data_IF_096578411102
#
_entry.id   IF_096578411102
#
_cell.length_a   1.000
_cell.length_b   1.000
_cell.length_c   1.000
_cell.angle_alpha   90.00
_cell.angle_beta   90.00
_cell.angle_gamma   90.00
#
_symmetry.space_group_name_H-M   'P 1'
#
loop_
_entity.id
_entity.type
_entity.pdbx_description
1 polymer ?
#
# COMPACT_ATOMS: atom_id res chain seq x y z
N UNK A 1 -68.97 -21.50 23.57
CA UNK A 1 -67.76 -22.37 23.48
C UNK A 1 -66.66 -20.89 22.91
N UNK A 2 -66.05 -20.23 23.37
CA UNK A 2 -64.82 -19.22 22.71
C UNK A 2 -63.82 -19.47 23.39
N UNK A 3 -62.67 -19.97 22.04
CA UNK A 3 -61.61 -20.12 21.96
C UNK A 3 -60.58 -18.47 22.01
N UNK A 4 -59.94 -18.61 22.64
CA UNK A 4 -58.57 -17.37 22.41
C UNK A 4 -57.77 -17.62 21.82
N UNK A 5 -57.51 -17.21 20.73
CA UNK A 5 -56.03 -17.42 19.93
C UNK A 5 -55.17 -16.80 21.56
N UNK A 6 -54.27 -17.37 21.37
CA UNK A 6 -53.12 -17.26 21.78
C UNK A 6 -52.07 -16.37 20.68
N UNK A 7 -51.83 -14.86 21.40
CA UNK A 7 -50.56 -14.19 20.38
C UNK A 7 -49.29 -14.70 20.49
N UNK A 8 -48.74 -15.53 19.78
CA UNK A 8 -47.22 -16.42 19.67
C UNK A 8 -46.39 -14.92 19.54
N UNK A 9 -45.36 -14.27 20.45
CA UNK A 9 -44.71 -13.44 20.29
C UNK A 9 -43.30 -13.83 20.14
N UNK A 10 -43.06 -14.13 18.60
CA UNK A 10 -41.56 -14.22 18.51
C UNK A 10 -40.41 -13.34 18.79
N UNK A 11 -39.70 -13.63 20.14
CA UNK A 11 -38.36 -13.12 20.83
C UNK A 11 -37.69 -13.42 19.97
N UNK A 12 -37.16 -12.70 18.93
CA UNK A 12 -36.03 -12.41 17.88
C UNK A 12 -34.27 -12.47 18.78
N UNK A 13 -33.82 -13.19 19.37
CA UNK A 13 -32.54 -12.92 20.10
C UNK A 13 -31.45 -13.16 19.46
N UNK A 14 -31.36 -11.89 19.15
CA UNK A 14 -30.08 -11.03 18.42
C UNK A 14 -28.72 -11.45 19.06
N UNK A 15 -28.17 -12.74 19.00
CA UNK A 15 -27.16 -13.08 19.61
C UNK A 15 -25.78 -12.66 18.52
N UNK A 16 -25.26 -11.90 19.37
CA UNK A 16 -24.17 -10.99 18.74
C UNK A 16 -23.21 -11.55 18.97
N UNK A 17 -23.00 -12.43 17.27
CA UNK A 17 -21.78 -12.92 17.53
C UNK A 17 -20.84 -12.08 17.02
N UNK A 18 -19.92 -11.60 17.68
CA UNK A 18 -18.73 -11.10 17.93
C UNK A 18 -17.64 -11.37 16.70
N UNK A 19 -17.75 -10.28 15.86
CA UNK A 19 -16.73 -10.17 15.10
C UNK A 19 -15.45 -10.12 15.37
N UNK A 20 -15.04 -11.62 15.36
CA UNK A 20 -13.01 -11.25 15.61
C UNK A 20 -12.56 -11.05 14.52
N UNK A 21 -12.22 -10.15 14.43
CA UNK A 21 -11.17 -8.73 13.62
C UNK A 21 -9.74 -10.11 13.45
N UNK A 22 -9.39 -9.99 12.10
CA UNK A 22 -7.92 -10.76 12.29
C UNK A 22 -7.55 -11.25 13.04
N UNK A 23 -7.42 -12.78 12.64
CA UNK A 23 -6.36 -13.47 13.67
C UNK A 23 -5.00 -13.11 13.89
N UNK A 24 -4.30 -13.05 14.68
CA UNK A 24 -2.87 -12.66 15.12
C UNK A 24 -1.93 -13.71 14.32
N UNK A 25 -1.85 -13.21 13.53
CA UNK A 25 -1.07 -14.10 12.54
C UNK A 25 0.45 -13.49 12.59
N UNK A 26 1.12 -13.95 13.85
CA UNK A 26 2.67 -13.80 14.77
C UNK A 26 2.97 -15.27 14.10
N UNK A 27 3.61 -14.87 12.54
CA UNK A 27 4.33 -15.46 11.78
C UNK A 27 5.80 -16.24 12.17
N UNK A 28 6.04 -15.19 13.15
CA UNK A 28 7.62 -15.12 13.64
C UNK A 28 7.63 -15.91 15.03
N UNK A 29 7.08 -16.40 15.89
CA UNK A 29 7.00 -16.80 17.14
C UNK A 29 7.90 -17.93 17.48
N UNK A 30 8.37 -18.40 16.04
CA UNK A 30 9.80 -19.71 15.76
C UNK A 30 11.08 -18.38 15.97
N UNK A 31 11.09 -17.26 15.34
CA UNK A 31 12.06 -16.59 15.59
C UNK A 31 12.73 -16.50 17.17
N UNK A 32 12.67 -17.04 18.35
CA UNK A 32 13.35 -16.90 19.53
C UNK A 32 14.67 -17.85 19.13
N UNK A 33 15.78 -16.26 18.55
CA UNK A 33 16.61 -16.07 18.79
C UNK A 33 17.52 -16.93 19.51
N UNK A 34 18.92 -17.23 18.81
CA UNK A 34 20.17 -18.08 18.83
C UNK A 34 20.48 -16.96 20.09
N UNK A 35 20.61 -17.44 21.13
CA UNK A 35 21.60 -16.64 22.33
C UNK A 35 23.02 -16.47 22.20
N UNK A 36 23.39 -16.29 20.74
CA UNK A 36 24.92 -15.75 20.90
C UNK A 36 24.87 -14.41 21.12
N UNK A 37 26.74 -13.98 21.12
CA UNK A 37 26.85 -12.07 21.02
C UNK A 37 26.72 -11.82 20.15
N UNK A 38 27.01 -12.18 18.87
CA UNK A 38 26.53 -11.69 17.15
C UNK A 38 25.10 -11.15 17.20
N UNK A 39 24.18 -11.71 18.35
CA UNK A 39 22.77 -11.22 17.72
C UNK A 39 22.21 -10.08 19.02
N UNK A 40 23.25 -10.31 19.71
CA UNK A 40 22.77 -9.06 20.97
C UNK A 40 21.90 -7.70 20.50
N UNK A 41 22.44 -6.83 19.39
CA UNK A 41 22.06 -5.66 19.39
C UNK A 41 21.25 -6.01 18.21
N UNK A 42 20.64 -6.97 17.20
CA UNK A 42 19.61 -7.27 16.29
C UNK A 42 18.59 -7.31 17.62
N UNK A 43 18.94 -8.71 19.03
CA UNK A 43 17.87 -9.31 20.00
C UNK A 43 17.43 -7.43 21.03
N UNK A 44 18.30 -6.73 21.17
CA UNK A 44 17.73 -5.46 21.72
C UNK A 44 16.92 -4.28 21.24
N UNK A 45 17.15 -4.40 19.70
CA UNK A 45 16.47 -3.75 18.49
C UNK A 45 15.03 -4.03 18.68
N UNK A 46 15.47 -5.38 18.41
CA UNK A 46 13.67 -6.19 18.36
C UNK A 46 13.12 -6.13 19.70
N UNK A 47 13.40 -6.34 20.85
CA UNK A 47 12.47 -6.19 21.97
C UNK A 47 12.32 -4.79 22.00
N UNK A 48 12.82 -3.79 21.53
CA UNK A 48 12.77 -2.50 21.61
C UNK A 48 11.13 -2.14 20.54
N UNK A 49 11.65 -2.49 19.69
CA UNK A 49 10.11 -2.71 18.88
C UNK A 49 9.22 -3.51 19.10
N UNK A 50 9.39 -4.32 19.43
CA UNK A 50 8.33 -5.46 20.38
C UNK A 50 7.34 -4.62 20.92
N UNK A 51 7.96 -3.83 21.85
CA UNK A 51 7.25 -3.11 22.83
C UNK A 51 6.50 -2.46 22.43
N UNK A 52 6.78 -1.99 21.58
CA UNK A 52 6.07 -0.32 20.77
C UNK A 52 5.04 -1.35 20.11
N UNK A 53 5.32 -2.12 19.67
CA UNK A 53 4.20 -3.26 18.90
C UNK A 53 2.78 -3.18 20.25
N UNK A 54 3.76 -3.74 21.45
CA UNK A 54 2.53 -4.38 22.07
C UNK A 54 1.61 -3.09 22.61
N UNK A 55 2.41 -1.75 22.90
CA UNK A 55 1.73 -0.73 23.35
C UNK A 55 0.49 -0.39 22.36
N UNK A 56 1.43 -0.19 20.94
CA UNK A 56 0.21 0.08 19.80
C UNK A 56 -1.11 -0.66 19.87
N UNK A 57 -0.85 -1.95 20.11
CA UNK A 57 -1.68 -3.04 20.00
C UNK A 57 -2.50 -2.86 21.08
N UNK A 58 -2.35 -2.64 22.47
CA UNK A 58 -2.99 -2.36 23.39
C UNK A 58 -3.84 -0.80 23.34
N UNK A 59 -3.71 0.15 22.90
CA UNK A 59 -3.96 1.62 22.53
C UNK A 59 -5.36 1.76 21.23
N UNK A 60 -4.62 0.11 20.41
CA UNK A 60 -5.56 0.15 18.94
C UNK A 60 -6.75 -0.63 19.73
N UNK A 61 -6.86 -1.57 20.82
CA UNK A 61 -8.11 -2.16 20.71
C UNK A 61 -8.71 -1.53 21.96
N UNK A 62 -8.61 -0.36 22.32
CA UNK A 62 -9.88 0.80 23.17
C UNK A 62 -10.53 1.68 22.38
N UNK A 63 -10.00 1.89 20.77
CA UNK A 63 -10.79 1.84 20.10
C UNK A 63 -12.01 1.52 19.96
N UNK A 64 -13.24 2.60 19.76
CA UNK A 64 -14.44 2.12 20.03
C UNK A 64 -15.31 2.52 18.60
N UNK A 65 -15.48 4.10 18.93
CA UNK A 65 -16.37 4.87 17.83
C UNK A 65 -15.66 5.25 16.96
N UNK A 66 -16.55 6.24 16.13
CA UNK A 66 -15.72 6.36 14.69
C UNK A 66 -14.79 7.71 15.29
N UNK A 67 -15.43 8.59 16.06
CA UNK A 67 -14.23 9.65 16.76
C UNK A 67 -12.85 9.13 17.14
N UNK A 68 -12.83 8.31 17.83
CA UNK A 68 -11.69 7.63 18.21
C UNK A 68 -10.85 6.88 17.14
N UNK A 69 -11.22 6.29 16.17
CA UNK A 69 -10.49 6.12 14.93
C UNK A 69 -9.87 7.25 13.94
N UNK A 70 -10.76 7.95 13.77
CA UNK A 70 -10.11 9.93 13.22
C UNK A 70 -9.55 10.34 14.21
N UNK A 71 -9.64 10.37 15.29
CA UNK A 71 -8.30 10.97 16.08
C UNK A 71 -6.85 10.31 16.05
N UNK A 72 -7.13 8.78 16.11
CA UNK A 72 -6.02 8.26 15.51
C UNK A 72 -5.74 8.18 14.13
N UNK A 73 -6.25 8.65 13.39
CA UNK A 73 -5.73 8.90 12.15
C UNK A 73 -4.88 10.15 12.25
N UNK A 74 -5.35 11.16 12.73
CA UNK A 74 -4.32 13.13 13.47
C UNK A 74 -3.00 12.15 13.89
N UNK A 75 -3.09 11.75 14.74
CA UNK A 75 -2.25 11.13 15.54
C UNK A 75 -1.23 10.44 14.81
N UNK A 76 -1.27 9.24 13.97
CA UNK A 76 -0.87 8.65 13.15
C UNK A 76 -0.10 9.41 11.91
N UNK A 77 -0.96 10.66 11.37
CA UNK A 77 -0.24 11.54 10.36
C UNK A 77 0.80 12.30 11.29
N UNK A 78 0.28 12.65 12.24
CA UNK A 78 1.11 13.76 12.87
C UNK A 78 2.59 12.84 12.71
N UNK A 79 2.98 11.72 13.38
CA UNK A 79 4.25 10.76 14.05
C UNK A 79 4.70 10.44 12.53
N UNK A 80 3.89 10.43 11.25
CA UNK A 80 4.60 9.97 10.10
C UNK A 80 5.20 11.66 9.88
N UNK A 81 4.85 12.57 10.04
CA UNK A 81 4.93 13.80 9.40
C UNK A 81 6.70 14.04 9.71
N UNK A 82 6.23 13.92 11.33
CA UNK A 82 7.77 13.88 12.21
C UNK A 82 8.91 12.70 11.77
N UNK A 83 8.34 11.74 11.50
CA UNK A 83 9.51 10.31 10.91
C UNK A 83 10.05 10.92 9.55
N UNK A 84 8.84 11.34 8.50
CA UNK A 84 9.73 11.96 7.55
C UNK A 84 10.11 13.30 7.04
N UNK A 85 10.94 14.02 7.88
CA UNK A 85 10.78 15.34 8.08
C UNK A 85 10.17 15.91 7.23
N UNK A 86 10.43 17.34 6.93
CA UNK A 86 9.55 18.12 5.96
C UNK A 86 9.88 17.46 4.36
N UNK A 87 8.56 17.25 3.22
CA UNK A 87 8.99 17.48 2.15
C UNK A 87 9.86 18.80 1.23
N UNK A 88 10.57 18.35 0.49
CA UNK A 88 11.39 19.50 -0.53
C UNK A 88 10.27 20.14 -1.05
N UNK A 89 10.97 21.75 -1.23
CA UNK A 89 9.84 22.47 -2.08
C UNK A 89 9.37 22.21 -3.42
N UNK A 90 8.35 22.28 -4.08
CA UNK A 90 7.61 21.59 -4.81
C UNK A 90 8.60 22.09 -6.22
N UNK A 91 9.34 21.61 -7.21
CA UNK A 91 10.61 22.10 -8.07
C UNK A 91 9.32 21.52 -10.09
N UNK A 92 9.28 22.13 -10.92
CA UNK A 92 8.99 21.34 -11.81
C UNK A 92 9.61 20.40 -12.33
N UNK A 93 8.29 19.32 -12.95
CA UNK A 93 9.05 17.78 -13.16
C UNK A 93 9.75 17.37 -14.40
N UNK A 94 9.52 19.34 -15.29
CA UNK A 94 10.40 19.03 -16.63
C UNK A 94 9.83 17.56 -17.27
N UNK A 95 8.78 16.86 -17.55
CA UNK A 95 9.08 15.53 -18.10
C UNK A 95 8.97 15.54 -19.11
N UNK A 96 9.85 14.58 -19.91
CA UNK A 96 9.84 14.59 -21.28
C UNK A 96 9.59 13.04 -21.84
N UNK A 97 8.80 13.03 -22.89
CA UNK A 97 8.46 11.84 -23.43
C UNK A 97 9.55 11.15 -24.42
N UNK A 98 9.98 10.83 -24.08
CA UNK A 98 11.51 9.72 -24.89
C UNK A 98 11.59 8.81 -26.03
N UNK A 99 10.13 7.75 -25.78
CA UNK A 99 9.73 7.33 -26.86
C UNK A 99 8.35 6.49 -26.71
N UNK A 100 7.59 6.42 -27.55
CA UNK A 100 6.04 5.71 -28.05
C UNK A 100 6.07 4.17 -28.34
N UNK A 101 5.90 3.52 -27.76
CA UNK A 101 5.38 2.18 -28.21
C UNK A 101 4.58 1.39 -28.51
N UNK A 102 3.92 1.13 -29.87
CA UNK A 102 2.25 1.19 -30.17
C UNK A 102 2.67 -0.48 -29.81
N UNK A 103 1.35 -1.08 -28.85
CA UNK A 103 1.02 -2.28 -28.77
C UNK A 103 -0.54 -2.67 -29.24
N UNK A 104 -0.43 -4.15 -29.38
CA UNK A 104 -2.12 -4.34 -29.56
C UNK A 104 -3.12 -3.98 -28.30
N UNK A 105 -3.71 -3.23 -28.62
CA UNK A 105 -4.46 -2.49 -27.78
C UNK A 105 -4.73 -1.50 -26.78
N UNK A 106 -3.35 -1.10 -26.17
CA UNK A 106 -2.69 0.01 -25.63
C UNK A 106 -1.22 0.42 -26.32
N UNK A 107 -0.95 1.83 -26.11
CA UNK A 107 0.82 1.94 -26.09
C UNK A 107 1.54 2.29 -24.14
N UNK A 108 2.80 2.55 -24.98
CA UNK A 108 3.54 2.85 -23.78
C UNK A 108 4.22 3.88 -24.25
N UNK A 109 3.71 4.92 -23.62
CA UNK A 109 5.22 6.44 -23.41
C UNK A 109 6.05 6.13 -22.12
N UNK A 110 6.94 6.08 -22.57
CA UNK A 110 8.60 5.92 -21.70
C UNK A 110 8.55 7.56 -21.45
N UNK A 111 8.72 7.80 -19.97
CA UNK A 111 9.17 9.07 -19.72
C UNK A 111 10.07 8.83 -18.31
N UNK A 112 10.90 10.42 -19.12
CA UNK A 112 12.00 10.98 -18.70
C UNK A 112 11.76 12.28 -17.29
N UNK A 113 11.88 12.27 -16.11
CA UNK A 113 11.62 13.61 -15.64
C UNK A 113 12.40 14.02 -14.03
N UNK A 114 11.84 14.91 -14.06
CA UNK A 114 12.98 15.41 -12.36
C UNK A 114 12.18 15.09 -11.09
N UNK A 115 12.40 14.12 -10.36
CA UNK A 115 12.08 14.18 -9.22
C UNK A 115 11.92 15.34 -8.03
N UNK A 116 13.54 15.80 -8.18
CA UNK A 116 13.81 17.29 -7.55
C UNK A 116 15.62 17.75 -8.69
N UNK A 117 15.73 19.14 -8.97
CA UNK A 117 16.67 19.31 -9.49
C UNK A 117 17.87 18.28 -9.47
N UNK A 118 18.25 17.70 -10.80
CA UNK A 118 19.40 17.08 -11.09
C UNK A 118 19.03 14.76 -10.62
N UNK A 119 17.97 14.89 -9.95
CA UNK A 119 17.72 13.76 -10.22
C UNK A 119 16.67 13.57 -10.70
N UNK A 120 17.16 12.57 -11.68
CA UNK A 120 15.63 12.07 -12.54
C UNK A 120 15.48 10.49 -12.29
N UNK A 121 13.78 10.47 -12.91
CA UNK A 121 12.88 9.39 -12.95
C UNK A 121 12.61 8.96 -13.85
N UNK A 122 13.24 7.62 -14.59
CA UNK A 122 12.70 6.77 -14.65
C UNK A 122 11.64 6.06 -14.97
N UNK A 123 10.35 6.33 -16.35
CA UNK A 123 8.83 5.97 -15.69
C UNK A 123 8.48 5.40 -17.24
N UNK A 124 7.38 4.96 -17.12
CA UNK A 124 6.84 4.58 -18.40
C UNK A 124 4.99 4.85 -17.68
N UNK A 125 4.01 5.34 -18.84
CA UNK A 125 2.68 5.53 -18.81
C UNK A 125 2.41 4.31 -20.20
N UNK A 126 1.72 3.44 -19.39
CA UNK A 126 0.58 2.13 -20.29
C UNK A 126 -0.47 3.12 -20.25
N UNK A 127 -1.18 3.77 -21.73
CA UNK A 127 -2.41 3.88 -22.17
C UNK A 127 -3.29 3.38 -22.78
N UNK A 128 -4.54 2.54 -22.51
CA UNK A 128 -5.32 2.24 -23.45
C UNK A 128 -5.66 2.99 -24.95
N UNK A 129 -6.02 2.06 -25.86
CA UNK A 129 -6.46 2.45 -27.24
C UNK A 129 -7.91 3.25 -26.76
N UNK A 130 -8.08 4.43 -27.22
CA UNK A 130 -9.30 4.41 -27.36
C UNK A 130 -9.91 5.89 -25.92
N UNK A 131 -8.94 5.84 -25.08
CA UNK A 131 -8.64 6.52 -23.59
C UNK A 131 -9.58 7.60 -23.71
N UNK A 132 -10.36 7.89 -23.06
CA UNK A 132 -11.26 8.90 -22.88
C UNK A 132 -10.40 9.55 -21.82
N UNK A 133 -10.81 11.28 -22.01
CA UNK A 133 -10.38 12.31 -21.05
C UNK A 133 -10.85 11.95 -19.58
N UNK A 134 -10.29 12.19 -18.70
CA UNK A 134 -10.33 11.76 -17.45
C UNK A 134 -10.53 10.00 -17.00
N UNK A 135 -9.83 9.36 -17.73
CA UNK A 135 -9.64 7.91 -17.75
C UNK A 135 -9.50 7.60 -16.38
N UNK A 136 -9.81 6.15 -15.50
CA UNK A 136 -9.10 5.79 -13.87
C UNK A 136 -7.58 5.40 -14.38
N UNK A 137 -6.66 6.12 -13.28
CA UNK A 137 -5.32 5.83 -13.73
C UNK A 137 -4.90 4.83 -12.41
N UNK A 138 -3.87 4.32 -12.32
CA UNK A 138 -3.11 3.37 -11.63
C UNK A 138 -1.57 3.71 -11.45
N UNK A 139 -1.20 4.13 -9.75
CA UNK A 139 0.14 4.49 -10.04
C UNK A 139 0.55 2.38 -9.74
N UNK A 140 1.42 2.26 -10.52
CA UNK A 140 2.08 1.06 -10.32
C UNK A 140 3.40 0.90 -9.64
N UNK A 141 3.36 0.86 -7.88
CA UNK A 141 4.88 0.63 -7.47
C UNK A 141 5.93 -1.00 -7.94
N UNK A 142 6.29 -1.20 -8.12
CA UNK A 142 7.34 -1.90 -8.15
C UNK A 142 7.61 -2.98 -6.87
N UNK A 143 7.64 -3.69 -6.88
CA UNK A 143 8.49 -4.72 -5.65
C UNK A 143 10.05 -4.61 -6.06
N UNK A 144 10.83 -5.61 -5.25
CA UNK A 144 12.51 -5.25 -5.08
C UNK A 144 12.95 -6.11 -6.52
N UNK A 145 12.55 -6.00 -7.81
CA UNK A 145 13.33 -7.00 -8.84
C UNK A 145 14.42 -6.00 -9.56
N UNK A 146 15.74 -6.35 -10.17
CA UNK A 146 16.36 -5.72 -10.59
C UNK A 146 16.42 -5.15 -11.96
N UNK A 147 15.34 -5.65 -12.49
CA UNK A 147 14.31 -5.02 -13.95
C UNK A 147 13.71 -3.84 -13.45
N UNK A 148 13.04 -3.95 -12.63
CA UNK A 148 12.12 -2.60 -12.03
C UNK A 148 10.88 -2.98 -12.96
N UNK A 149 9.94 -2.59 -13.24
CA UNK A 149 8.91 -2.13 -14.01
C UNK A 149 8.91 -3.41 -14.95
N UNK A 150 10.16 -3.64 -15.67
CA UNK A 150 10.13 -4.51 -16.96
C UNK A 150 10.37 -5.88 -16.49
N UNK A 151 9.97 -6.37 -15.36
CA UNK A 151 9.92 -7.84 -15.11
C UNK A 151 8.90 -8.54 -15.79
N UNK A 152 9.42 -9.53 -15.60
CA UNK A 152 7.92 -10.60 -16.51
C UNK A 152 6.79 -10.19 -15.77
N UNK A 153 6.60 -10.34 -14.52
CA UNK A 153 5.59 -10.33 -13.40
C UNK A 153 4.56 -9.33 -13.31
N UNK A 154 5.70 -8.31 -13.44
CA UNK A 154 4.91 -7.08 -13.24
C UNK A 154 4.43 -6.80 -15.08
N UNK A 155 5.59 -6.64 -16.01
CA UNK A 155 4.67 -6.77 -17.16
C UNK A 155 3.16 -7.23 -17.21
N UNK A 156 3.22 -8.67 -17.22
CA UNK A 156 1.74 -9.55 -16.74
C UNK A 156 0.85 -8.60 -16.24
N UNK A 157 0.72 -8.07 -15.18
CA UNK A 157 -0.22 -7.11 -13.79
C UNK A 157 -1.07 -5.98 -14.86
N UNK A 158 0.29 -5.11 -14.87
CA UNK A 158 0.65 -3.70 -16.03
C UNK A 158 -0.33 -3.77 -17.16
N UNK A 159 0.00 -5.09 -18.05
CA UNK A 159 -0.98 -4.85 -19.34
C UNK A 159 -2.18 -5.68 -19.07
N UNK A 160 -2.22 -6.28 -18.38
CA UNK A 160 -3.67 -6.69 -17.82
C UNK A 160 -4.43 -5.63 -17.56
N UNK A 161 -4.34 -4.78 -16.71
CA UNK A 161 -4.44 -3.52 -15.87
C UNK A 161 -5.18 -2.46 -17.30
N UNK A 162 -3.94 -2.07 -17.96
CA UNK A 162 -4.30 -1.38 -19.67
C UNK A 162 -5.31 -2.12 -20.43
N UNK A 163 -5.20 -3.18 -20.36
CA UNK A 163 -6.40 -4.07 -21.49
C UNK A 163 -7.66 -3.76 -20.92
N UNK A 164 -8.08 -3.60 -19.57
CA UNK A 164 -9.00 -3.81 -19.08
C UNK A 164 -9.12 -2.30 -18.74
N UNK A 165 -8.70 -1.34 -19.21
CA UNK A 165 -8.97 0.19 -19.66
C UNK A 165 -8.52 1.03 -18.65
N UNK A 166 -7.36 0.68 -17.61
CA UNK A 166 -6.85 1.45 -16.85
C UNK A 166 -5.68 2.08 -17.72
N UNK A 167 -5.48 3.51 -17.14
CA UNK A 167 -4.14 3.93 -17.59
C UNK A 167 -3.10 3.42 -16.44
N UNK A 168 -2.25 3.14 -16.63
CA UNK A 168 -1.26 2.66 -15.72
C UNK A 168 -0.05 3.25 -15.88
N UNK A 169 0.69 4.25 -14.65
CA UNK A 169 2.00 4.81 -14.60
C UNK A 169 2.63 4.35 -13.41
N UNK A 170 4.08 3.84 -13.84
CA UNK A 170 5.25 3.08 -13.43
C UNK A 170 6.46 3.75 -13.30
N UNK A 171 7.45 3.70 -12.16
CA UNK A 171 8.39 4.06 -12.54
C UNK A 171 9.61 3.13 -11.54
N UNK A 172 10.74 3.62 -12.46
CA UNK A 172 12.22 2.38 -11.95
C UNK A 172 12.34 3.25 -10.50
N UNK A 173 12.32 2.27 -9.23
CA UNK A 173 12.37 2.26 -8.13
C UNK A 173 13.90 2.82 -7.75
N UNK A 174 14.46 3.91 -6.80
CA UNK A 174 15.84 3.60 -6.64
C UNK A 174 16.30 2.45 -6.36
N UNK A 175 17.84 2.40 -7.07
CA UNK A 175 18.13 1.06 -6.72
C UNK A 175 17.72 0.11 -7.47
N UNK A 176 17.53 -0.02 -9.24
CA UNK A 176 16.58 -0.97 -10.38
C UNK A 176 16.34 -0.22 -11.34
N UNK A 177 16.07 -1.30 -11.78
CA UNK A 177 15.62 -0.57 -13.80
C UNK A 177 16.68 0.16 -14.28
N UNK A 178 16.62 1.27 -15.00
CA UNK A 178 17.40 2.10 -15.49
C UNK A 178 18.29 2.70 -14.31
N UNK A 179 17.58 2.68 -12.54
CA UNK A 179 18.20 3.85 -11.92
C UNK A 179 19.26 2.98 -10.87
N UNK A 180 19.55 1.90 -11.39
CA UNK A 180 20.53 0.93 -10.73
C UNK A 180 21.58 1.55 -10.37
N UNK A 181 22.33 1.84 -9.30
CA UNK A 181 23.70 2.62 -8.67
C UNK A 181 24.64 1.47 -8.03
#
# INVERSE_FOLDING_TARGET
>A
MKYPAQMLCIFFLFLTIGSNAQEDTDFFKFWQSYTDIENSLFKHFSSVAYNQLGVRKAEVAELKTEEDWLQRQILVRAKLNEILGPFPERTPLNPKITEVLKRDGYRIEKILYESVPGNFVTAALYVPKGVKKNAPAIFYACGHTLDGFRSKVYQHIIINLVKKGFVVFTIDPMGQGERFE
#
